data_IF_204048172071
#
_entry.id   IF_204048172071
#
_cell.length_a   1.000
_cell.length_b   1.000
_cell.length_c   1.000
_cell.angle_alpha   90.00
_cell.angle_beta   90.00
_cell.angle_gamma   90.00
#
_symmetry.space_group_name_H-M   'P 1'
#
loop_
_entity.id
_entity.type
_entity.pdbx_description
1 polymer ?
#
# COMPACT_ATOMS: atom_id res chain seq x y z
N UNK A 1 12.96 6.67 14.45
CA UNK A 1 11.81 7.15 13.87
C UNK A 1 11.42 5.25 14.12
N UNK A 2 10.20 4.92 14.37
CA UNK A 2 9.94 3.44 14.47
C UNK A 2 9.13 2.79 13.20
N UNK A 3 9.59 1.82 12.81
CA UNK A 3 9.23 1.58 11.33
C UNK A 3 8.63 0.15 11.52
N UNK A 4 8.45 -0.60 12.73
CA UNK A 4 8.10 -1.89 13.02
C UNK A 4 8.10 -1.92 14.43
N UNK A 5 7.89 -3.09 14.70
CA UNK A 5 7.60 -3.83 16.51
C UNK A 5 7.36 -5.17 16.12
N UNK A 6 8.03 -6.02 16.95
CA UNK A 6 7.78 -7.11 17.34
C UNK A 6 8.31 -7.78 18.20
N UNK A 7 7.11 -7.92 19.23
CA UNK A 7 7.46 -8.28 20.88
C UNK A 7 6.06 -8.93 21.08
N UNK A 8 5.74 -9.63 22.23
CA UNK A 8 4.66 -10.01 23.07
C UNK A 8 3.26 -8.90 22.85
N UNK A 9 1.79 -9.41 22.16
CA UNK A 9 0.79 -8.42 22.72
C UNK A 9 0.68 -8.75 24.31
N UNK A 10 -0.04 -7.38 24.86
CA UNK A 10 0.21 -7.49 25.97
C UNK A 10 -1.34 -7.47 26.68
N UNK A 11 -2.08 -6.50 25.40
CA UNK A 11 -3.62 -5.89 25.43
C UNK A 11 -4.21 -5.54 24.23
N UNK A 12 -5.11 -5.51 23.78
CA UNK A 12 -6.00 -5.17 22.69
C UNK A 12 -7.29 -4.36 23.46
N UNK A 13 -7.39 -2.84 23.22
CA UNK A 13 -8.39 -2.34 23.29
C UNK A 13 -10.06 -2.78 23.12
N UNK A 14 -11.38 -2.93 24.10
CA UNK A 14 -12.26 -3.65 23.77
C UNK A 14 -13.02 -3.20 21.93
N UNK A 15 -12.64 -2.26 21.60
CA UNK A 15 -13.45 -1.43 20.59
C UNK A 15 -12.52 -1.68 19.26
N UNK A 16 -10.88 -2.74 19.51
CA UNK A 16 -10.12 -3.08 18.18
C UNK A 16 -9.57 -1.94 17.77
N UNK A 17 -9.28 -0.72 18.50
CA UNK A 17 -8.41 0.12 18.00
C UNK A 17 -7.21 0.30 18.27
N UNK A 18 -6.43 -0.06 19.28
CA UNK A 18 -4.97 -0.30 19.93
C UNK A 18 -4.49 -1.37 20.22
N UNK A 19 -3.60 -1.70 20.02
CA UNK A 19 -2.36 -3.18 20.73
C UNK A 19 -1.24 -2.70 21.83
N UNK A 20 -1.32 -2.94 22.48
CA UNK A 20 -0.30 -2.69 23.42
C UNK A 20 0.64 -3.93 23.35
N UNK A 21 2.36 -3.51 22.63
CA UNK A 21 3.24 -4.79 22.48
C UNK A 21 4.24 -4.45 23.17
N UNK A 22 4.40 -5.31 23.80
CA UNK A 22 5.53 -4.85 24.52
C UNK A 22 7.24 -5.62 23.81
N UNK A 23 8.25 -4.72 23.88
CA UNK A 23 9.43 -5.26 23.25
C UNK A 23 10.74 -4.98 24.17
N UNK A 24 10.98 -5.49 24.69
CA UNK A 24 12.13 -6.02 25.31
C UNK A 24 11.68 -4.81 26.95
N UNK A 25 10.68 -5.12 27.46
CA UNK A 25 10.39 -4.33 28.66
C UNK A 25 9.79 -3.28 28.40
N UNK A 26 9.49 -2.50 27.48
CA UNK A 26 8.91 -1.14 27.06
C UNK A 26 7.44 -1.42 26.48
N UNK A 27 6.34 -1.21 26.72
CA UNK A 27 5.01 -1.27 26.03
C UNK A 27 4.87 -0.63 25.38
N UNK A 28 4.81 -0.71 24.11
CA UNK A 28 3.99 0.35 22.94
C UNK A 28 2.66 0.53 22.73
N UNK A 29 2.22 1.44 22.69
CA UNK A 29 0.62 1.34 22.33
C UNK A 29 0.33 1.99 20.71
N UNK A 30 -0.11 0.99 20.40
CA UNK A 30 -0.31 1.44 18.34
C UNK A 30 -1.54 1.36 18.52
N UNK A 31 -1.97 1.84 17.41
CA UNK A 31 -3.50 2.84 16.93
C UNK A 31 -3.62 1.54 16.18
N UNK A 32 -4.68 0.71 15.34
CA UNK A 32 -4.92 -0.23 14.68
C UNK A 32 -6.06 0.20 14.22
N UNK A 33 -5.98 -0.54 12.58
CA UNK A 33 -7.86 -0.83 12.35
C UNK A 33 -7.79 -1.86 12.84
N UNK A 34 -9.59 -2.27 13.14
CA UNK A 34 -10.13 -3.34 14.07
C UNK A 34 -9.70 -4.67 13.07
N UNK A 35 -9.44 -5.08 11.73
CA UNK A 35 -8.96 -5.82 11.18
C UNK A 35 -8.17 -6.32 11.43
N UNK A 36 -6.94 -5.38 11.48
CA UNK A 36 -5.36 -5.56 11.80
C UNK A 36 -5.33 -5.72 13.02
N UNK A 37 -6.10 -5.12 14.44
CA UNK A 37 -5.79 -5.75 15.84
C UNK A 37 -6.46 -7.50 15.90
N UNK A 38 -7.41 -7.57 15.06
CA UNK A 38 -8.11 -9.39 15.04
C UNK A 38 -7.08 -10.27 14.22
N UNK A 39 -5.74 -9.76 13.81
CA UNK A 39 -5.24 -10.44 13.00
C UNK A 39 -3.43 -10.43 14.05
N UNK A 40 -3.43 -9.51 14.86
CA UNK A 40 -2.43 -9.55 15.60
C UNK A 40 -1.94 -10.85 16.55
N UNK A 41 -2.95 -11.50 16.82
CA UNK A 41 -2.98 -12.90 17.50
C UNK A 41 -3.63 -12.99 19.13
N UNK A 42 -3.70 -13.70 19.71
CA UNK A 42 -3.55 -13.92 20.90
C UNK A 42 -3.23 -12.61 22.05
N UNK A 43 -3.80 -12.60 22.86
CA UNK A 43 -3.05 -11.93 24.19
C UNK A 43 -1.70 -13.23 24.68
N UNK A 44 -0.68 -12.67 25.05
CA UNK A 44 0.61 -13.18 25.07
C UNK A 44 1.10 -14.14 24.28
N UNK A 45 0.51 -13.66 22.91
CA UNK A 45 1.23 -14.45 22.07
C UNK A 45 2.50 -13.32 21.14
N UNK A 46 3.63 -13.94 20.64
CA UNK A 46 4.00 -12.94 19.98
C UNK A 46 3.88 -12.33 18.45
N UNK A 47 3.47 -10.66 18.46
CA UNK A 47 2.74 -10.01 17.46
C UNK A 47 3.83 -9.25 16.33
N UNK A 48 3.78 -8.96 15.07
CA UNK A 48 4.41 -7.79 14.41
C UNK A 48 3.67 -6.99 14.32
N UNK A 49 3.99 -5.82 13.83
CA UNK A 49 3.57 -5.04 13.01
C UNK A 49 4.30 -4.00 12.09
N UNK A 50 3.92 -3.14 11.36
CA UNK A 50 4.63 -2.32 10.40
C UNK A 50 4.00 -1.02 11.07
N UNK A 51 4.90 -0.07 11.32
CA UNK A 51 4.40 1.13 11.82
C UNK A 51 4.70 2.02 11.47
N UNK A 52 4.14 3.32 11.41
CA UNK A 52 4.20 4.45 10.66
C UNK A 52 4.11 5.28 12.23
N UNK A 53 5.10 6.23 12.11
CA UNK A 53 5.68 6.93 13.72
C UNK A 53 5.52 8.52 13.49
N UNK A 54 4.38 8.82 13.89
CA UNK A 54 3.82 10.44 13.55
C UNK A 54 4.45 10.76 14.91
N UNK A 55 5.66 11.87 14.32
CA UNK A 55 5.61 12.56 15.92
C UNK A 55 5.15 14.54 16.04
N UNK A 56 4.33 14.79 17.04
CA UNK A 56 4.05 15.87 16.77
C UNK A 56 4.61 16.86 18.10
N UNK A 57 5.04 18.05 18.34
CA UNK A 57 5.23 18.61 19.26
C UNK A 57 4.74 18.07 20.60
N UNK A 58 4.11 17.75 21.10
CA UNK A 58 3.11 16.67 21.88
C UNK A 58 2.77 15.74 22.08
N UNK A 59 3.03 15.12 21.72
CA UNK A 59 3.03 13.72 21.57
C UNK A 59 3.70 12.88 20.06
N UNK A 60 3.91 11.51 20.84
CA UNK A 60 4.51 10.88 19.83
C UNK A 60 3.33 9.63 19.32
N UNK A 61 3.07 8.98 17.93
CA UNK A 61 1.51 8.45 18.15
C UNK A 61 2.26 6.92 17.29
N UNK A 62 2.12 6.13 17.61
CA UNK A 62 2.30 4.86 16.55
C UNK A 62 1.01 4.02 15.83
N UNK A 63 1.14 4.29 14.32
CA UNK A 63 -0.30 3.45 13.90
C UNK A 63 0.39 2.60 12.97
N UNK A 64 -0.17 1.18 13.17
CA UNK A 64 0.12 -0.36 13.16
C UNK A 64 -0.48 -0.75 12.13
N UNK A 65 0.11 -1.68 11.09
CA UNK A 65 -0.07 -2.50 10.13
C UNK A 65 0.04 -3.77 10.14
N UNK A 66 -0.83 -4.72 9.37
CA UNK A 66 -0.35 -6.17 9.18
C UNK A 66 0.72 -6.15 8.07
N UNK A 67 0.48 -5.30 7.00
CA UNK A 67 1.46 -5.53 5.71
C UNK A 67 2.16 -4.09 5.75
N UNK A 68 3.53 -4.37 4.73
CA UNK A 68 4.02 -3.30 4.57
C UNK A 68 3.41 -2.14 3.72
N UNK A 69 2.49 -2.96 2.53
CA UNK A 69 1.46 -2.18 1.38
C UNK A 69 0.45 -1.72 2.26
N UNK A 70 -0.37 -2.51 3.76
CA UNK A 70 -1.30 -1.12 3.89
C UNK A 70 -0.90 0.04 4.91
N UNK A 71 0.71 -0.16 5.27
CA UNK A 71 1.56 0.87 6.09
C UNK A 71 1.44 2.12 4.48
N UNK A 72 2.28 1.40 3.88
CA UNK A 72 2.10 2.59 2.42
C UNK A 72 1.04 3.37 2.11
N UNK A 73 0.07 2.67 1.77
CA UNK A 73 -0.65 2.82 1.21
C UNK A 73 -1.45 4.51 2.90
N UNK A 74 -1.34 3.95 3.55
CA UNK A 74 -2.04 4.80 4.71
C UNK A 74 -0.88 6.22 5.00
N UNK A 75 0.30 5.97 4.33
CA UNK A 75 1.47 6.94 4.00
C UNK A 75 0.78 7.97 3.01
N UNK A 76 0.74 7.37 2.00
CA UNK A 76 -0.16 8.02 0.94
C UNK A 76 -1.13 9.15 1.18
N UNK A 77 -2.13 8.15 1.75
CA UNK A 77 -3.34 8.89 2.06
C UNK A 77 -3.01 10.29 2.89
N UNK A 78 -2.62 9.86 3.95
CA UNK A 78 -2.03 11.27 5.01
C UNK A 78 -1.60 12.26 4.30
N UNK A 79 -1.07 11.72 3.04
CA UNK A 79 -0.03 13.01 2.68
C UNK A 79 -0.86 13.61 1.97
N UNK A 80 -2.46 13.74 1.32
CA UNK A 80 -3.10 14.19 1.36
C UNK A 80 -3.57 15.79 1.45
N UNK A 81 -3.84 16.57 0.61
CA UNK A 81 -4.26 17.91 1.71
C UNK A 81 -5.78 17.84 2.50
N UNK A 82 -5.76 18.25 3.90
CA UNK A 82 -6.67 17.44 4.65
C UNK A 82 -6.97 16.56 4.99
N UNK A 83 -6.07 15.98 4.91
CA UNK A 83 -6.50 14.34 5.16
C UNK A 83 -5.27 14.09 6.56
N UNK A 84 -5.79 13.96 8.02
CA UNK A 84 -5.05 13.70 9.22
C UNK A 84 -5.06 11.79 9.09
N UNK A 85 -4.37 11.35 10.46
CA UNK A 85 -4.24 10.07 10.43
C UNK A 85 -5.16 9.28 10.84
N UNK A 86 -6.87 9.71 11.52
CA UNK A 86 -7.85 9.30 11.95
C UNK A 86 -8.41 9.06 10.83
N UNK A 87 -8.78 10.04 9.88
CA UNK A 87 -9.36 9.69 9.00
C UNK A 87 -8.79 8.78 7.54
N UNK A 88 -7.44 8.91 7.73
CA UNK A 88 -6.44 7.89 6.80
C UNK A 88 -6.95 6.39 7.78
N UNK A 89 -7.09 6.46 8.79
CA UNK A 89 -7.30 5.28 9.52
C UNK A 89 -9.00 4.37 9.04
N UNK A 90 -9.67 5.40 9.00
CA UNK A 90 -10.81 5.14 8.32
C UNK A 90 -11.45 4.75 7.40
N UNK A 91 -10.41 4.89 6.08
CA UNK A 91 -10.38 4.80 4.93
C UNK A 91 -9.57 3.50 4.63
N UNK A 92 -8.83 3.32 5.49
CA UNK A 92 -8.26 1.83 5.23
C UNK A 92 -8.95 0.76 6.05
N UNK A 93 -9.95 1.30 6.98
CA UNK A 93 -10.53 0.21 7.96
C UNK A 93 -11.79 0.10 6.85
N UNK A 94 -11.95 0.78 6.18
CA UNK A 94 -13.31 0.20 4.46
C UNK A 94 -13.05 -0.25 3.77
N UNK A 95 -11.52 0.48 3.38
CA UNK A 95 -11.61 0.31 1.81
C UNK A 95 -10.13 -0.36 2.16
N UNK A 96 -9.75 -2.08 1.99
CA UNK A 96 -8.32 -2.06 2.01
C UNK A 96 -7.26 -1.82 1.07
N UNK A 97 -5.90 -1.68 1.33
CA UNK A 97 -5.11 -1.56 -0.13
C UNK A 97 -5.82 -1.57 -1.84
N UNK A 98 -6.16 -2.81 -1.81
CA UNK A 98 -6.68 -3.31 -2.98
C UNK A 98 -7.33 -2.59 -3.70
N UNK A 99 -8.73 -2.57 -2.54
CA UNK A 99 -10.17 -2.45 -2.46
C UNK A 99 -9.82 -0.43 -3.00
N UNK A 100 -8.99 0.16 -2.23
CA UNK A 100 -8.77 1.27 -1.96
C UNK A 100 -8.39 1.92 -3.86
N UNK A 101 -7.10 0.71 -3.82
CA UNK A 101 -6.65 1.22 -5.40
C UNK A 101 -8.07 1.07 -6.71
N UNK A 102 -8.85 -0.24 -6.22
CA UNK A 102 -9.51 -0.07 -7.35
C UNK A 102 -10.79 1.13 -7.63
N UNK A 103 -10.97 1.23 -6.24
CA UNK A 103 -12.09 2.56 -6.03
C UNK A 103 -11.39 3.78 -6.65
N UNK A 104 -10.19 4.19 -6.55
CA UNK A 104 -9.42 4.93 -7.38
C UNK A 104 -9.21 4.81 -8.76
N UNK A 105 -9.24 3.79 -9.22
CA UNK A 105 -8.95 3.35 -10.60
C UNK A 105 -10.26 3.59 -11.46
N UNK A 106 -11.47 3.38 -10.87
CA UNK A 106 -12.81 3.40 -11.29
C UNK A 106 -13.59 5.07 -11.17
N UNK A 107 -12.56 6.00 -10.27
CA UNK A 107 -13.03 6.85 -9.99
C UNK A 107 -14.41 6.97 -9.33
N UNK A 108 -14.69 6.06 -8.03
CA UNK A 108 -16.45 5.91 -7.27
C UNK A 108 -16.14 6.56 -6.19
N UNK A 109 -16.55 7.98 -6.43
CA UNK A 109 -16.33 8.91 -5.49
C UNK A 109 -17.40 8.73 -4.54
N UNK A 110 -18.34 7.46 -4.94
CA UNK A 110 -19.27 7.35 -3.54
C UNK A 110 -18.99 6.34 -2.88
N UNK A 111 -17.93 5.78 -3.27
CA UNK A 111 -17.29 4.52 -2.37
C UNK A 111 -16.39 5.41 -1.66
N UNK A 112 -16.10 6.33 -2.00
CA UNK A 112 -15.23 7.23 -1.02
C UNK A 112 -16.15 7.75 0.01
N UNK A 113 -17.19 8.48 -0.32
CA UNK A 113 -17.95 8.87 0.33
C UNK A 113 -18.21 8.30 1.34
N UNK A 114 -18.95 6.58 1.40
CA UNK A 114 -19.39 5.92 2.04
C UNK A 114 -18.00 5.94 3.38
N UNK A 115 -16.89 6.36 3.49
CA UNK A 115 -16.06 6.85 4.73
C UNK A 115 -16.73 7.81 5.52
N UNK A 116 -16.68 7.60 6.87
CA UNK A 116 -17.05 8.83 7.77
C UNK A 116 -16.38 9.88 7.84
N UNK A 117 -16.59 11.04 7.13
CA UNK A 117 -15.94 11.97 7.51
C UNK A 117 -15.16 12.57 6.00
N UNK A 118 -15.46 11.74 4.99
CA UNK A 118 -15.04 11.44 3.85
C UNK A 118 -16.78 12.45 3.18
N UNK A 119 -16.61 14.01 2.90
CA UNK A 119 -17.56 14.66 2.01
C UNK A 119 -17.20 14.71 0.42
N UNK A 120 -18.17 14.86 -0.37
CA UNK A 120 -17.70 14.94 -2.34
C UNK A 120 -16.43 15.52 -2.12
N UNK A 121 -16.63 16.65 -1.24
CA UNK A 121 -14.83 17.62 -1.97
C UNK A 121 -13.54 16.85 -1.70
N UNK A 122 -13.39 16.51 -0.39
CA UNK A 122 -12.47 15.42 -0.17
C UNK A 122 -12.78 14.38 -0.93
N UNK A 123 -13.46 13.45 -1.43
CA UNK A 123 -13.54 11.81 -2.12
C UNK A 123 -12.82 12.56 -3.42
N UNK A 124 -13.11 13.55 -4.06
CA UNK A 124 -12.87 14.35 -5.46
C UNK A 124 -11.38 14.18 -5.19
N UNK A 125 -10.72 15.50 -4.07
CA UNK A 125 -9.67 15.78 -3.88
C UNK A 125 -8.73 14.51 -3.97
N UNK A 126 -9.09 13.38 -2.72
CA UNK A 126 -8.45 12.13 -2.23
C UNK A 126 -8.19 11.64 -3.80
N UNK A 127 -9.30 11.35 -4.87
CA UNK A 127 -9.26 10.42 -5.99
C UNK A 127 -8.17 11.31 -6.79
N UNK A 128 -7.57 13.17 -7.37
CA UNK A 128 -7.10 13.37 -7.99
C UNK A 128 -5.42 13.17 -6.99
N UNK A 129 -5.53 13.37 -6.00
CA UNK A 129 -4.01 13.45 -5.04
C UNK A 129 -3.54 11.75 -5.05
N UNK A 130 -4.32 10.81 -4.68
CA UNK A 130 -3.87 9.79 -4.81
C UNK A 130 -3.45 8.84 -6.21
N UNK A 131 -4.15 9.52 -6.87
CA UNK A 131 -4.15 8.74 -8.36
C UNK A 131 -2.35 8.94 -8.48
N UNK A 132 -1.91 9.71 -8.16
CA UNK A 132 -0.76 10.23 -9.10
C UNK A 132 0.70 9.88 -7.45
N UNK A 133 0.12 9.20 -6.86
CA UNK A 133 0.41 8.95 -5.73
C UNK A 133 1.15 7.43 -5.60
N UNK A 134 0.06 6.94 -5.98
CA UNK A 134 -0.11 5.21 -5.46
C UNK A 134 0.28 4.55 -7.03
N UNK A 135 0.95 5.38 -7.58
CA UNK A 135 1.15 4.91 -9.51
C UNK A 135 0.33 3.59 -9.87
N UNK A 136 -0.74 4.10 -9.89
CA UNK A 136 -2.29 3.46 -10.59
C UNK A 136 -1.90 3.67 -11.96
N UNK A 137 -1.16 2.53 -12.72
CA UNK A 137 -1.53 2.53 -13.95
C UNK A 137 -2.16 3.25 -14.54
N UNK A 138 -2.91 3.61 -15.82
CA UNK A 138 -3.60 3.71 -16.50
C UNK A 138 -4.91 2.38 -16.67
N UNK A 139 -5.27 1.79 -16.28
CA UNK A 139 -6.11 0.39 -15.97
C UNK A 139 -6.83 0.75 -17.26
N UNK A 140 -6.56 -0.17 -18.06
CA UNK A 140 -7.45 -0.57 -19.50
C UNK A 140 -8.62 -1.06 -18.95
N UNK A 141 -10.07 -0.79 -19.03
CA UNK A 141 -11.04 -1.03 -18.18
C UNK A 141 -11.93 -2.42 -18.97
N UNK A 142 -11.03 -2.79 -19.97
CA UNK A 142 -11.08 -3.95 -20.37
C UNK A 142 -10.73 -5.46 -20.05
N UNK A 143 -10.31 -5.51 -18.68
CA UNK A 143 -9.63 -6.44 -18.34
C UNK A 143 -10.25 -7.11 -17.28
N UNK A 144 -11.48 -6.09 -16.33
CA UNK A 144 -12.22 -7.19 -15.54
C UNK A 144 -13.31 -7.73 -15.84
N UNK A 145 -13.15 -9.16 -16.52
CA UNK A 145 -13.73 -10.30 -16.23
C UNK A 145 -13.11 -11.62 -16.39
N UNK A 146 -12.49 -11.80 -15.12
CA UNK A 146 -12.19 -12.66 -14.33
C UNK A 146 -11.79 -13.14 -13.02
N UNK A 147 -11.92 -13.67 -12.08
CA UNK A 147 -10.80 -14.13 -10.82
C UNK A 147 -10.10 -15.10 -11.71
N UNK A 148 -8.53 -14.54 -11.46
CA UNK A 148 -7.57 -15.67 -12.32
C UNK A 148 -6.96 -16.11 -10.64
N UNK A 149 -6.71 -17.70 -10.61
CA UNK A 149 -5.65 -18.56 -9.91
C UNK A 149 -4.44 -17.70 -9.59
N UNK A 150 -3.85 -17.67 -8.38
CA UNK A 150 -2.34 -17.32 -8.53
C UNK A 150 -1.77 -18.42 -9.43
N UNK A 151 -1.40 -17.95 -10.35
CA UNK A 151 -0.16 -18.15 -11.04
C UNK A 151 0.67 -17.42 -11.64
N UNK A 152 1.63 -17.37 -11.57
CA UNK A 152 3.01 -16.81 -12.32
C UNK A 152 2.71 -15.25 -12.72
N UNK A 153 3.51 -14.55 -12.03
CA UNK A 153 3.57 -13.33 -12.26
C UNK A 153 4.42 -13.06 -13.80
N UNK A 154 3.82 -12.78 -14.49
CA UNK A 154 4.18 -12.71 -16.37
C UNK A 154 5.65 -12.09 -16.12
N UNK A 155 6.46 -12.72 -16.52
CA UNK A 155 8.14 -12.26 -16.68
C UNK A 155 8.16 -10.54 -17.04
N UNK A 156 7.47 -10.67 -17.93
CA UNK A 156 7.37 -9.04 -18.55
C UNK A 156 6.76 -7.70 -17.48
N UNK A 157 6.33 -8.68 -15.94
CA UNK A 157 6.00 -7.38 -15.10
C UNK A 157 7.15 -7.10 -14.35
N UNK A 158 7.85 -7.95 -14.00
CA UNK A 158 9.24 -8.41 -13.44
C UNK A 158 9.91 -6.90 -13.80
N UNK A 159 10.63 -7.55 -15.51
CA UNK A 159 11.12 -6.70 -16.28
C UNK A 159 10.88 -5.19 -15.83
N UNK A 160 9.27 -4.89 -16.28
CA UNK A 160 9.09 -3.80 -16.03
C UNK A 160 9.53 -3.03 -14.35
N UNK A 161 9.06 -3.54 -13.55
CA UNK A 161 9.46 -2.77 -12.51
C UNK A 161 11.07 -2.80 -12.16
N UNK A 162 11.92 -3.64 -12.45
CA UNK A 162 13.18 -3.49 -12.40
C UNK A 162 13.93 -2.33 -13.37
N UNK A 163 13.07 -2.33 -14.73
CA UNK A 163 13.75 -0.95 -15.54
C UNK A 163 13.26 0.27 -14.81
N UNK A 164 12.05 0.45 -13.97
CA UNK A 164 11.60 1.51 -13.91
C UNK A 164 12.24 1.94 -12.02
N UNK A 165 12.76 1.03 -11.69
CA UNK A 165 13.30 1.18 -10.56
C UNK A 165 14.35 1.57 -10.89
N UNK A 166 15.37 1.61 -12.18
CA UNK A 166 16.38 1.62 -12.78
C UNK A 166 15.90 2.71 -13.08
N UNK A 167 15.02 3.96 -12.91
CA UNK A 167 14.73 5.19 -13.36
C UNK A 167 14.57 4.99 -14.95
N UNK A 168 14.42 4.18 -15.30
CA UNK A 168 13.74 4.50 -17.19
C UNK A 168 12.06 4.79 -16.77
N UNK A 169 11.50 5.52 -17.98
CA UNK A 169 10.38 6.10 -17.78
C UNK A 169 9.62 5.01 -18.71
N UNK A 170 8.25 4.52 -18.24
CA UNK A 170 7.34 3.76 -18.70
C UNK A 170 7.03 3.77 -20.49
N UNK A 171 7.60 5.17 -20.91
CA UNK A 171 7.53 5.52 -22.01
C UNK A 171 8.70 4.82 -23.38
N UNK A 172 9.56 4.33 -22.42
CA UNK A 172 10.84 4.16 -22.66
C UNK A 172 10.96 2.35 -22.81
N UNK A 173 10.22 2.08 -21.81
CA UNK A 173 10.50 0.72 -21.23
C UNK A 173 9.65 -0.11 -22.06
N UNK A 174 7.91 0.76 -22.46
CA UNK A 174 7.26 -0.18 -23.40
C UNK A 174 7.67 -0.63 -24.61
N UNK A 175 8.37 0.12 -25.73
CA UNK A 175 8.84 -0.61 -26.78
C UNK A 175 9.95 -1.76 -26.55
N UNK A 176 10.73 -1.59 -25.40
CA UNK A 176 11.74 -2.93 -25.39
C UNK A 176 10.60 -3.70 -24.92
N UNK A 177 9.82 -3.93 -23.90
CA UNK A 177 9.13 -5.16 -23.92
C UNK A 177 8.32 -5.82 -24.26
N UNK A 178 7.67 -4.74 -25.63
CA UNK A 178 7.23 -5.72 -26.87
C UNK A 178 8.08 -6.34 -28.18
N UNK A 179 9.38 -6.08 -27.93
CA UNK A 179 10.37 -6.59 -28.41
C UNK A 179 11.15 -8.28 -27.67
N UNK A 180 10.73 -8.14 -26.31
CA UNK A 180 11.74 -9.53 -25.65
C UNK A 180 10.16 -11.04 -25.45
N UNK A 181 10.78 -11.44 -25.88
CA UNK A 181 10.33 -13.14 -25.08
C UNK A 181 9.50 -12.81 -23.90
N UNK A 182 7.86 -13.28 -24.33
CA UNK A 182 7.03 -13.30 -23.50
C UNK A 182 6.93 -14.08 -22.27
N UNK A 183 8.23 -15.12 -22.39
CA UNK A 183 8.60 -15.97 -21.09
C UNK A 183 9.86 -16.50 -21.12
N UNK A 184 10.31 -16.62 -19.97
CA UNK A 184 11.84 -16.49 -19.70
C UNK A 184 12.06 -16.30 -18.38
N UNK A 185 13.64 -16.28 -17.81
CA UNK A 185 14.12 -15.82 -16.12
C UNK A 185 14.17 -14.12 -16.58
N UNK A 186 13.35 -13.58 -15.64
CA UNK A 186 12.97 -12.31 -15.38
C UNK A 186 14.53 -11.70 -15.05
N UNK A 187 15.42 -12.26 -15.12
CA UNK A 187 16.68 -11.49 -14.21
C UNK A 187 17.50 -11.71 -16.05
N UNK A 188 17.24 -12.53 -16.93
CA UNK A 188 18.12 -12.58 -18.31
C UNK A 188 17.14 -11.67 -18.70
N UNK A 189 16.13 -11.39 -18.90
CA UNK A 189 14.74 -10.73 -19.95
C UNK A 189 15.69 -8.86 -19.37
N UNK A 190 15.92 -8.62 -18.11
CA UNK A 190 15.94 -7.58 -17.53
C UNK A 190 17.49 -6.89 -18.42
N UNK A 191 18.41 -7.87 -18.07
CA UNK A 191 19.53 -7.91 -18.72
C UNK A 191 19.56 -7.52 -20.02
N UNK A 192 18.88 -8.04 -21.15
CA UNK A 192 18.68 -7.94 -22.64
C UNK A 192 17.52 -6.63 -23.00
N UNK A 193 17.03 -6.38 -22.11
CA UNK A 193 16.16 -5.09 -22.04
C UNK A 193 17.02 -3.95 -21.91
N UNK A 194 18.18 -4.18 -20.95
CA UNK A 194 18.43 -3.13 -21.00
C UNK A 194 19.95 -2.95 -21.87
N UNK A 195 20.32 -4.23 -22.61
CA UNK A 195 21.16 -3.90 -23.80
C UNK A 195 20.42 -3.31 -25.22
N UNK A 196 19.42 -3.59 -24.85
CA UNK A 196 18.64 -2.82 -26.11
C UNK A 196 18.66 -1.36 -26.36
N UNK A 197 17.97 -1.04 -24.82
CA UNK A 197 18.14 0.33 -24.32
C UNK A 197 19.50 1.21 -24.71
N UNK A 198 20.58 0.53 -24.15
CA UNK A 198 21.89 0.89 -24.29
C UNK A 198 22.44 1.28 -26.11
N UNK A 199 21.70 0.34 -26.78
CA UNK A 199 22.02 0.43 -28.03
C UNK A 199 21.23 1.37 -28.89
N UNK A 200 19.86 2.21 -27.79
CA UNK A 200 19.13 3.09 -28.54
C UNK A 200 18.05 2.75 -29.58
N UNK A 201 17.27 1.73 -29.19
CA UNK A 201 16.38 1.24 -30.51
C UNK A 201 15.08 1.43 -29.92
#
# INVERSE_FOLDING_TARGET
>A
MIGSLRGTLLDRSPDGGELLIEVGGVGYRVAVAPAASARAGAIGSEAFVHVHHQQREDAQLLYGFSTIDERRVFEAVISAHGVGPSLGMAILSIHGPAELKSVLATEDIDALCAVPGVGKKTATRLLIELKSKLDLPDVDLTAIERPAPVEDVPAHVEVRQALESLGYSSDDVRPVLAKLPTEGDPAILTRDALRMMAEGV
#
